data_IF_904809068167
#
_entry.id   IF_904809068167
#
_cell.length_a   1.000
_cell.length_b   1.000
_cell.length_c   1.000
_cell.angle_alpha   90.00
_cell.angle_beta   90.00
_cell.angle_gamma   90.00
#
_symmetry.space_group_name_H-M   'P 1'
#
loop_
_entity.id
_entity.type
_entity.pdbx_description
1 polymer ?
#
# COMPACT_ATOMS: atom_id res chain seq x y z
N UNK A 1 -4.85 -24.90 36.54
CA UNK A 1 -3.45 -25.71 36.52
C UNK A 1 -2.95 -25.17 38.09
N UNK A 2 -2.53 -26.22 38.77
CA UNK A 2 -1.84 -26.37 39.36
C UNK A 2 0.11 -26.24 38.51
N UNK A 3 0.71 -25.44 39.26
CA UNK A 3 1.93 -25.32 38.99
C UNK A 3 2.71 -25.97 39.35
N UNK A 4 3.78 -27.26 39.74
CA UNK A 4 4.66 -27.14 40.59
C UNK A 4 5.92 -26.59 40.72
N UNK A 5 5.95 -26.02 41.77
CA UNK A 5 6.40 -24.40 42.31
C UNK A 5 7.98 -24.93 42.43
N UNK A 6 9.54 -25.05 41.70
CA UNK A 6 10.86 -25.32 42.51
C UNK A 6 10.76 -24.69 43.92
N UNK A 7 11.30 -24.63 44.86
CA UNK A 7 11.92 -23.95 46.21
C UNK A 7 13.00 -23.09 45.58
N UNK A 8 13.13 -22.28 45.94
CA UNK A 8 14.07 -21.12 45.99
C UNK A 8 14.36 -20.17 47.48
N UNK A 9 16.04 -19.73 46.94
CA UNK A 9 16.32 -19.41 48.77
C UNK A 9 15.83 -18.01 48.65
N UNK A 10 15.01 -17.60 49.35
CA UNK A 10 14.78 -16.06 49.76
C UNK A 10 15.71 -15.23 49.95
N UNK A 11 17.14 -15.39 49.80
CA UNK A 11 18.04 -14.81 50.71
C UNK A 11 18.86 -14.45 49.15
N UNK A 12 18.93 -15.61 48.56
CA UNK A 12 19.71 -15.16 46.95
C UNK A 12 18.52 -14.24 46.51
N UNK A 13 17.94 -14.61 46.14
CA UNK A 13 16.32 -13.84 45.74
C UNK A 13 16.59 -12.55 45.78
N UNK A 14 16.85 -12.01 47.38
CA UNK A 14 16.76 -10.91 48.07
C UNK A 14 18.35 -10.17 47.02
N UNK A 15 19.46 -10.93 47.18
CA UNK A 15 20.81 -10.27 46.36
C UNK A 15 20.22 -10.00 45.17
N UNK A 16 20.04 -11.12 44.52
CA UNK A 16 19.71 -11.12 43.29
C UNK A 16 18.92 -9.48 42.70
N UNK A 17 18.06 -9.53 43.40
CA UNK A 17 16.81 -7.87 43.26
C UNK A 17 17.84 -7.00 43.41
N UNK A 18 18.67 -6.87 44.32
CA UNK A 18 19.36 -6.02 44.74
C UNK A 18 20.54 -5.50 43.43
N UNK A 19 21.44 -6.05 43.38
CA UNK A 19 22.37 -6.52 42.48
C UNK A 19 21.55 -6.03 41.11
N UNK A 20 20.46 -6.24 40.77
CA UNK A 20 19.46 -6.21 39.36
C UNK A 20 19.27 -4.97 39.49
N UNK A 21 18.79 -4.54 40.56
CA UNK A 21 18.34 -2.83 40.65
C UNK A 21 19.12 -1.81 40.83
N UNK A 22 20.62 -2.55 41.12
CA UNK A 22 21.37 -1.50 40.92
C UNK A 22 22.16 -1.39 39.28
N UNK A 23 22.76 -2.59 38.65
CA UNK A 23 22.72 -2.61 37.81
C UNK A 23 21.68 -2.06 36.37
N UNK A 24 20.20 -2.00 36.72
CA UNK A 24 19.72 -1.20 36.05
C UNK A 24 19.68 0.14 36.16
N UNK A 25 20.06 0.42 37.43
CA UNK A 25 20.05 1.88 37.53
C UNK A 25 21.31 2.63 36.67
N UNK A 26 22.91 1.97 37.01
CA UNK A 26 23.78 2.02 36.44
C UNK A 26 23.66 1.82 34.61
N UNK A 27 23.26 1.31 34.14
CA UNK A 27 22.70 1.01 32.66
C UNK A 27 21.88 2.41 32.10
N UNK A 28 20.43 2.53 32.67
CA UNK A 28 19.87 3.18 32.16
C UNK A 28 20.92 4.40 32.11
N UNK A 29 21.16 5.39 33.67
CA UNK A 29 21.97 6.04 33.90
C UNK A 29 22.84 6.59 32.83
N UNK A 30 23.80 5.24 32.32
CA UNK A 30 25.00 5.70 31.18
C UNK A 30 24.03 6.13 30.24
N UNK A 31 23.06 4.92 29.71
CA UNK A 31 22.64 5.24 28.53
C UNK A 31 21.91 7.08 28.21
N UNK A 32 21.28 7.84 28.78
CA UNK A 32 20.71 8.90 29.28
C UNK A 32 21.73 9.97 29.40
N UNK A 33 22.97 9.45 29.96
CA UNK A 33 24.29 10.40 29.48
C UNK A 33 24.83 10.72 28.24
N UNK A 34 24.74 9.54 28.05
CA UNK A 34 25.11 9.17 26.60
C UNK A 34 24.44 10.08 25.88
N UNK A 35 23.57 9.60 25.60
CA UNK A 35 21.85 10.34 24.74
C UNK A 35 21.92 11.83 24.76
N UNK A 36 22.34 12.36 26.19
CA UNK A 36 22.14 13.68 26.07
C UNK A 36 23.74 14.85 25.88
N UNK A 37 24.56 13.59 25.56
CA UNK A 37 26.11 14.06 24.99
C UNK A 37 25.82 13.99 24.00
N UNK A 38 25.05 13.35 23.18
CA UNK A 38 24.98 12.92 21.63
C UNK A 38 25.70 12.39 21.26
N UNK A 39 26.53 11.51 21.76
CA UNK A 39 27.63 10.35 21.64
C UNK A 39 27.49 9.08 21.32
N UNK A 40 26.20 8.69 21.80
CA UNK A 40 25.39 6.83 21.72
C UNK A 40 24.58 7.38 22.96
N UNK A 41 23.85 5.85 23.57
CA UNK A 41 22.65 5.52 24.21
C UNK A 41 22.04 4.90 23.74
N UNK A 42 20.84 4.48 24.26
CA UNK A 42 19.76 3.89 24.46
C UNK A 42 19.30 3.92 22.64
N UNK A 43 19.32 2.94 21.95
CA UNK A 43 18.78 3.72 20.49
C UNK A 43 17.50 2.86 20.13
N UNK A 44 17.08 2.30 21.36
CA UNK A 44 15.60 1.27 20.92
C UNK A 44 14.86 2.34 21.48
N UNK A 45 13.63 2.46 20.94
CA UNK A 45 12.38 3.60 20.92
C UNK A 45 11.36 2.62 21.62
N UNK A 46 11.96 1.42 22.34
CA UNK A 46 10.53 0.95 23.47
C UNK A 46 11.26 1.17 25.13
N UNK A 47 9.87 1.54 25.03
CA UNK A 47 9.74 1.90 26.70
C UNK A 47 9.51 0.50 27.55
N UNK A 48 10.37 -0.15 28.03
CA UNK A 48 10.48 -1.55 28.58
C UNK A 48 9.63 -1.56 30.17
N UNK A 49 9.36 -0.21 30.58
CA UNK A 49 8.99 0.20 32.12
C UNK A 49 7.38 0.23 31.39
N UNK A 50 6.65 0.90 30.48
CA UNK A 50 5.55 1.05 29.76
C UNK A 50 5.22 0.11 29.26
N UNK A 51 5.72 -0.79 29.05
CA UNK A 51 5.76 -2.32 27.67
C UNK A 51 4.98 -1.86 26.30
N UNK A 52 5.71 -0.77 26.04
CA UNK A 52 5.11 -0.53 24.48
C UNK A 52 6.09 0.96 23.81
N UNK A 53 6.28 0.93 23.03
CA UNK A 53 7.06 2.18 21.97
C UNK A 53 6.49 3.51 22.02
N UNK A 54 7.48 4.14 21.94
CA UNK A 54 7.45 5.81 21.98
C UNK A 54 6.51 5.68 21.49
N UNK A 55 5.32 7.11 22.28
CA UNK A 55 3.96 7.26 21.62
C UNK A 55 2.91 6.37 22.43
N UNK A 56 3.04 5.41 23.03
CA UNK A 56 2.33 4.48 24.20
C UNK A 56 1.67 3.24 22.63
N UNK A 57 0.99 2.88 23.83
CA UNK A 57 0.02 1.67 22.91
C UNK A 57 -0.49 1.97 22.24
N UNK A 58 -1.35 3.05 21.70
CA UNK A 58 -2.28 3.14 20.82
C UNK A 58 -3.26 2.26 20.21
N UNK A 59 -4.02 1.56 20.58
CA UNK A 59 -4.83 0.68 20.42
C UNK A 59 -5.92 1.15 19.38
N UNK A 60 -6.10 1.78 19.64
CA UNK A 60 -7.32 2.38 18.45
C UNK A 60 -6.45 2.41 16.99
N UNK A 61 -5.27 2.97 16.62
CA UNK A 61 -4.25 2.28 15.56
C UNK A 61 -4.08 1.13 15.20
N UNK A 62 -3.96 0.33 16.32
CA UNK A 62 -3.72 -1.07 16.11
C UNK A 62 -4.96 -1.87 16.17
N UNK A 63 -6.07 -1.53 16.16
CA UNK A 63 -7.27 -1.91 15.65
C UNK A 63 -7.77 -1.63 14.29
N UNK A 64 -7.67 -0.45 13.89
CA UNK A 64 -8.29 -0.10 12.67
C UNK A 64 -7.40 -0.01 11.42
N UNK A 65 -5.86 -0.99 12.07
CA UNK A 65 -4.70 -1.26 10.69
C UNK A 65 -4.80 -2.45 11.21
N UNK A 66 -3.47 -2.94 12.27
CA UNK A 66 -3.48 -3.96 12.14
C UNK A 66 -4.37 -5.27 12.52
N UNK A 67 -4.98 -4.89 13.89
CA UNK A 67 -6.14 -6.09 14.20
C UNK A 67 -7.13 -6.42 12.68
N UNK A 68 -7.53 -5.37 11.80
CA UNK A 68 -7.97 -5.85 10.54
C UNK A 68 -7.21 -6.22 9.45
N UNK A 69 -6.37 -5.61 9.24
CA UNK A 69 -5.46 -6.66 8.54
C UNK A 69 -5.12 -8.05 9.14
N UNK A 70 -5.02 -8.80 9.78
CA UNK A 70 -5.03 -9.90 10.62
C UNK A 70 -6.71 -10.58 10.77
N UNK A 71 -7.54 -9.46 10.60
CA UNK A 71 -8.79 -10.75 9.99
C UNK A 71 -8.90 -10.59 8.36
N UNK A 72 -8.79 -9.45 7.73
CA UNK A 72 -9.19 -9.80 6.46
C UNK A 72 -7.70 -10.87 5.87
N UNK A 73 -6.84 -11.14 6.49
CA UNK A 73 -5.54 -11.49 5.95
C UNK A 73 -6.11 -12.76 4.76
N UNK A 74 -5.97 -12.62 3.60
CA UNK A 74 -6.36 -13.91 2.60
C UNK A 74 -5.50 -15.03 1.76
N UNK A 75 -5.21 -15.81 1.90
CA UNK A 75 -4.60 -16.71 1.54
C UNK A 75 -4.39 -17.03 0.05
N UNK A 76 -3.63 -16.79 -0.91
CA UNK A 76 -3.16 -16.99 -2.13
C UNK A 76 -3.58 -18.23 -2.31
N UNK A 77 -3.85 -19.12 -1.92
CA UNK A 77 -3.70 -20.79 -2.10
C UNK A 77 -4.98 -20.80 -2.71
N UNK A 78 -5.51 -20.07 -1.66
CA UNK A 78 -7.33 -20.39 -2.02
C UNK A 78 -7.96 -19.32 -2.66
N UNK A 79 -7.35 -17.87 -3.11
CA UNK A 79 -7.87 -16.81 -4.24
C UNK A 79 -7.36 -16.97 -5.08
N UNK A 80 -5.65 -17.60 -5.57
CA UNK A 80 -5.10 -17.56 -7.04
C UNK A 80 -4.52 -18.91 -6.45
N UNK A 81 -5.53 -20.24 -6.77
CA UNK A 81 -4.91 -21.67 -6.74
C UNK A 81 -3.98 -21.97 -7.46
N UNK A 82 -3.87 -21.04 -9.11
CA UNK A 82 -3.15 -21.71 -10.04
C UNK A 82 -2.12 -21.25 -9.95
N UNK A 83 -1.56 -20.27 -8.73
CA UNK A 83 0.03 -19.71 -8.92
C UNK A 83 0.59 -20.79 -7.67
N UNK A 84 1.96 -20.98 -7.63
CA UNK A 84 2.67 -21.63 -7.77
C UNK A 84 3.10 -21.13 -6.07
N UNK A 85 2.86 -20.70 -5.08
CA UNK A 85 2.59 -19.90 -3.88
C UNK A 85 1.78 -20.26 -2.77
N UNK A 86 1.98 -21.18 -2.14
CA UNK A 86 1.25 -21.94 -1.47
C UNK A 86 1.33 -21.49 0.31
N UNK A 87 0.29 -20.94 1.09
CA UNK A 87 1.09 -19.81 2.18
C UNK A 87 -0.36 -20.78 2.98
N UNK A 88 -1.36 -21.76 2.58
CA UNK A 88 -1.96 -22.29 3.60
C UNK A 88 -1.37 -23.88 4.29
N UNK A 89 -2.05 -23.53 5.62
CA UNK A 89 -1.70 -25.09 6.21
C UNK A 89 -2.51 -26.32 6.29
N UNK A 90 -2.03 -27.61 6.47
CA UNK A 90 -3.00 -28.72 6.63
C UNK A 90 -4.29 -28.54 6.87
N UNK A 91 -4.51 -27.41 7.98
CA UNK A 91 -5.77 -27.45 8.79
C UNK A 91 -6.97 -26.25 7.75
N UNK A 92 -6.12 -25.39 7.64
CA UNK A 92 -6.90 -24.50 6.61
C UNK A 92 -7.27 -25.02 5.02
N UNK A 93 -6.55 -25.80 4.44
CA UNK A 93 -6.56 -26.67 3.49
C UNK A 93 -7.88 -27.85 3.44
N UNK A 94 -7.98 -28.48 4.45
CA UNK A 94 -9.01 -29.17 5.05
C UNK A 94 -10.36 -28.13 4.78
N UNK A 95 -10.46 -27.28 5.57
CA UNK A 95 -11.69 -26.27 5.94
C UNK A 95 -11.97 -25.64 4.49
N UNK A 96 -11.14 -25.03 3.67
CA UNK A 96 -10.84 -24.36 2.06
C UNK A 96 -11.58 -25.71 1.38
N UNK A 97 -11.38 -26.96 1.39
CA UNK A 97 -12.31 -28.02 0.77
C UNK A 97 -13.54 -28.43 1.27
N UNK A 98 -13.52 -28.51 2.30
CA UNK A 98 -15.04 -28.48 2.96
C UNK A 98 -16.10 -27.44 2.10
N UNK A 99 -14.92 -26.16 2.49
CA UNK A 99 -15.87 -25.18 1.60
C UNK A 99 -15.93 -24.77 0.28
N UNK A 100 -15.51 -25.52 -0.20
CA UNK A 100 -15.41 -25.77 -1.50
C UNK A 100 -16.54 -26.67 -1.88
N UNK A 101 -16.67 -27.88 -0.94
CA UNK A 101 -17.71 -29.16 -1.06
C UNK A 101 -18.62 -28.36 -0.86
N UNK A 102 -19.34 -27.33 -0.27
CA UNK A 102 -20.85 -26.87 0.33
C UNK A 102 -20.90 -25.58 -0.84
N UNK A 103 -20.42 -24.98 -1.81
CA UNK A 103 -20.64 -24.17 -2.67
C UNK A 103 -21.30 -25.13 -3.99
N UNK A 104 -22.48 -24.65 -4.56
CA UNK A 104 -23.08 -24.73 -5.71
C UNK A 104 -22.16 -25.61 -6.89
N UNK A 105 -22.84 -26.09 -8.01
CA UNK A 105 -21.83 -26.46 -9.25
C UNK A 105 -21.38 -25.71 -10.08
N UNK A 106 -21.98 -24.17 -9.69
CA UNK A 106 -21.75 -22.95 -10.81
C UNK A 106 -20.35 -22.43 -10.18
N UNK A 107 -20.27 -22.17 -8.43
CA UNK A 107 -19.91 -21.74 -7.53
C UNK A 107 -18.20 -22.26 -7.74
N UNK A 108 -18.41 -23.89 -7.27
CA UNK A 108 -17.21 -24.59 -7.65
C UNK A 108 -16.57 -24.57 -9.04
N UNK A 109 -17.45 -24.45 -10.20
CA UNK A 109 -16.77 -24.55 -11.03
C UNK A 109 -16.16 -22.73 -11.22
N UNK A 110 -16.37 -22.41 -10.65
CA UNK A 110 -15.75 -20.95 -10.86
C UNK A 110 -14.50 -20.83 -9.59
N UNK A 111 -14.10 -21.87 -8.87
CA UNK A 111 -12.90 -21.64 -7.80
C UNK A 111 -11.97 -22.99 -8.08
N UNK A 112 -12.39 -24.31 -9.12
CA UNK A 112 -12.12 -25.32 -9.28
C UNK A 112 -11.72 -25.29 -10.45
N UNK A 113 -11.71 -24.16 -11.43
CA UNK A 113 -10.92 -23.85 -12.53
C UNK A 113 -10.02 -22.98 -12.20
N UNK A 114 -8.62 -23.86 -11.71
CA UNK A 114 -7.70 -24.01 -12.77
C UNK A 114 -6.23 -24.49 -12.16
N UNK A 115 -5.28 -25.89 -12.78
CA UNK A 115 -4.90 -25.93 -12.52
C UNK A 115 -3.62 -24.49 -13.17
N UNK A 116 -2.51 -24.65 -13.09
CA UNK A 116 -1.83 -23.36 -13.65
C UNK A 116 -1.95 -23.46 -15.13
N UNK A 117 -1.53 -24.86 -15.84
CA UNK A 117 -1.78 -24.68 -16.80
C UNK A 117 -3.41 -24.63 -17.82
N UNK A 118 -4.59 -24.90 -16.63
CA UNK A 118 -5.53 -24.30 -17.40
C UNK A 118 -5.64 -22.73 -17.01
N UNK A 119 -5.16 -22.26 -15.98
CA UNK A 119 -5.38 -20.67 -15.84
C UNK A 119 -4.67 -19.67 -17.26
N UNK A 120 -3.40 -20.46 -17.92
CA UNK A 120 -3.14 -20.44 -18.79
C UNK A 120 -3.84 -20.51 -20.11
N UNK A 121 -4.36 -21.55 -20.13
CA UNK A 121 -5.18 -21.58 -21.27
C UNK A 121 -6.18 -20.49 -21.33
N UNK A 122 -6.63 -19.98 -20.09
CA UNK A 122 -8.02 -19.31 -19.78
C UNK A 122 -7.29 -17.65 -20.19
N UNK A 123 -6.09 -17.19 -20.23
CA UNK A 123 -5.51 -16.04 -20.40
C UNK A 123 -5.50 -15.55 -21.82
N UNK A 124 -5.20 -17.01 -22.63
CA UNK A 124 -5.29 -17.46 -24.15
C UNK A 124 -6.05 -17.11 -24.85
N UNK A 125 -7.34 -17.56 -24.32
CA UNK A 125 -8.22 -17.57 -24.69
C UNK A 125 -9.35 -15.87 -24.50
N UNK A 126 -9.33 -15.81 -23.35
CA UNK A 126 -10.17 -14.52 -23.30
C UNK A 126 -8.81 -13.31 -23.45
N UNK A 127 -8.10 -13.24 -23.93
CA UNK A 127 -6.80 -11.81 -24.91
C UNK A 127 -6.03 -12.41 -25.56
N UNK A 128 -6.53 -11.62 -26.94
CA UNK A 128 -5.45 -11.55 -27.72
C UNK A 128 -3.74 -11.48 -27.32
N UNK A 129 -3.02 -11.62 -28.57
CA UNK A 129 -1.44 -11.22 -28.30
C UNK A 129 -1.21 -10.40 -27.49
N UNK A 130 -1.86 -8.71 -28.28
CA UNK A 130 -0.84 -7.42 -28.03
C UNK A 130 -2.14 -7.31 -26.43
N UNK A 131 -3.24 -7.35 -25.94
CA UNK A 131 -3.87 -7.31 -24.89
C UNK A 131 -3.03 -7.91 -23.50
N UNK A 132 -2.65 -9.37 -23.86
CA UNK A 132 -1.86 -9.75 -22.79
C UNK A 132 -0.22 -8.83 -22.44
N UNK A 133 0.26 -8.40 -23.67
CA UNK A 133 1.56 -8.21 -23.97
C UNK A 133 0.97 -6.86 -22.80
N UNK A 134 -0.16 -5.99 -23.42
CA UNK A 134 -0.31 -4.85 -22.76
C UNK A 134 -0.82 -4.92 -20.91
N UNK A 135 -1.73 -6.02 -20.83
CA UNK A 135 -1.41 -6.13 -19.38
C UNK A 135 -0.35 -6.80 -18.59
N UNK A 136 0.78 -7.30 -18.94
CA UNK A 136 1.64 -7.97 -18.95
C UNK A 136 2.54 -6.42 -18.07
N UNK A 137 2.29 -5.35 -19.33
CA UNK A 137 3.28 -4.18 -18.88
C UNK A 137 2.49 -3.52 -17.74
N UNK A 138 1.61 -3.37 -17.54
CA UNK A 138 0.67 -2.38 -16.34
C UNK A 138 0.90 -3.45 -15.48
N UNK A 139 0.55 -4.19 -15.23
CA UNK A 139 1.13 -5.40 -13.96
C UNK A 139 2.31 -5.15 -13.77
N UNK A 140 3.21 -5.31 -14.63
CA UNK A 140 4.71 -5.44 -13.93
C UNK A 140 5.13 -3.51 -13.77
N UNK A 141 4.04 -2.27 -14.30
CA UNK A 141 4.33 -1.25 -14.02
C UNK A 141 3.88 -1.00 -12.25
N UNK A 142 2.84 -1.58 -12.16
CA UNK A 142 2.48 -1.80 -10.23
C UNK A 142 3.10 -3.02 -9.99
N UNK A 143 3.53 -4.13 -10.64
CA UNK A 143 4.56 -5.08 -9.94
C UNK A 143 6.12 -4.41 -8.84
N UNK A 144 6.82 -3.22 -9.98
CA UNK A 144 7.62 -2.86 -9.43
C UNK A 144 7.49 -2.29 -8.36
N UNK A 145 6.58 -1.38 -8.61
CA UNK A 145 5.51 -0.38 -7.18
C UNK A 145 5.28 -1.55 -6.19
N UNK A 146 4.89 -2.45 -6.60
CA UNK A 146 4.30 -3.41 -5.44
C UNK A 146 6.03 -3.68 -4.35
N UNK A 147 7.08 -3.72 -5.21
CA UNK A 147 8.37 -4.38 -4.74
C UNK A 147 8.94 -2.93 -3.78
N UNK A 148 8.83 -1.70 -4.20
CA UNK A 148 9.64 -0.60 -3.71
C UNK A 148 8.54 -0.12 -2.48
N UNK A 149 6.84 -0.76 -2.33
CA UNK A 149 6.35 -0.17 -1.47
C UNK A 149 6.58 -1.44 -0.29
N UNK A 150 7.39 -2.30 -0.10
CA UNK A 150 8.05 -3.24 0.68
C UNK A 150 8.85 -2.89 0.97
N UNK A 151 9.83 -2.24 0.58
CA UNK A 151 11.10 -1.67 0.97
C UNK A 151 10.77 -0.49 1.57
N UNK A 152 9.82 0.54 1.18
CA UNK A 152 9.63 2.01 2.16
C UNK A 152 8.93 1.12 3.14
N UNK A 153 7.66 0.48 3.26
CA UNK A 153 6.95 0.46 4.14
C UNK A 153 8.14 -0.61 5.55
N UNK A 154 9.27 -1.40 4.90
CA UNK A 154 10.07 -2.11 6.09
C UNK A 154 10.80 -0.57 6.89
N UNK A 155 10.77 0.37 5.93
CA UNK A 155 11.87 1.25 6.18
C UNK A 155 10.98 2.70 7.52
N UNK A 156 9.99 2.74 7.06
CA UNK A 156 8.86 2.51 7.68
C UNK A 156 8.17 2.67 9.30
N UNK A 157 8.59 1.50 9.40
CA UNK A 157 8.50 0.59 10.97
C UNK A 157 9.59 1.16 11.68
N UNK A 158 10.45 1.91 11.39
CA UNK A 158 11.09 2.60 12.49
C UNK A 158 10.94 4.07 12.57
N UNK A 159 10.35 4.71 11.32
CA UNK A 159 9.84 5.83 11.93
C UNK A 159 8.52 6.23 12.45
N UNK A 160 7.83 5.36 12.36
CA UNK A 160 6.26 5.50 13.31
C UNK A 160 6.56 5.17 14.72
N UNK A 161 5.65 6.61 15.44
CA UNK A 161 5.56 6.48 16.65
C UNK A 161 4.23 5.65 17.57
N UNK A 162 4.49 4.74 18.59
CA UNK A 162 3.15 3.97 19.29
C UNK A 162 3.60 2.42 18.48
N UNK A 163 3.14 1.43 19.68
CA UNK A 163 2.98 0.45 19.41
C UNK A 163 2.09 -0.19 18.28
N UNK A 164 1.03 0.59 18.36
CA UNK A 164 -0.17 0.25 17.14
C UNK A 164 0.57 0.95 15.87
N UNK A 165 1.09 2.16 15.55
CA UNK A 165 1.47 2.22 14.12
C UNK A 165 2.60 1.44 13.80
N UNK A 166 3.46 1.19 14.82
CA UNK A 166 4.52 -0.12 14.22
C UNK A 166 3.55 -1.38 13.99
N UNK A 167 2.57 -1.95 14.55
CA UNK A 167 2.05 -3.04 14.17
C UNK A 167 1.33 -2.45 13.04
N UNK A 168 0.64 -1.87 12.19
CA UNK A 168 0.38 -1.11 11.49
C UNK A 168 1.20 -1.30 10.41
N UNK A 169 2.05 -0.40 10.48
CA UNK A 169 3.82 -0.83 9.33
C UNK A 169 3.71 -1.85 8.93
N UNK A 170 4.14 -2.72 10.34
CA UNK A 170 4.41 -4.23 10.49
C UNK A 170 3.57 -4.87 9.30
N UNK A 171 2.39 -4.90 9.86
CA UNK A 171 1.17 -5.28 8.86
C UNK A 171 1.80 -5.22 7.31
N UNK A 172 1.38 -3.78 6.66
CA UNK A 172 1.65 -3.85 5.52
C UNK A 172 2.83 -4.24 4.94
N UNK A 173 3.84 -3.75 5.62
CA UNK A 173 4.85 -4.70 5.18
C UNK A 173 5.06 -6.29 4.40
N UNK A 174 4.22 -7.02 5.57
CA UNK A 174 3.67 -7.88 5.20
C UNK A 174 2.71 -8.18 4.33
N UNK A 175 1.69 -7.37 4.22
CA UNK A 175 0.73 -7.38 2.66
C UNK A 175 1.30 -7.14 1.84
N UNK A 176 2.48 -5.92 1.71
CA UNK A 176 3.48 -5.71 0.01
C UNK A 176 4.05 -6.97 -0.13
N UNK A 177 4.55 -7.27 0.63
CA UNK A 177 5.70 -8.45 0.50
C UNK A 177 5.11 -9.68 -0.46
N UNK A 178 3.58 -10.07 0.23
CA UNK A 178 2.66 -11.16 -0.30
C UNK A 178 2.42 -10.24 -1.58
N UNK A 179 1.54 -8.77 -1.69
CA UNK A 179 1.44 -8.59 -3.33
C UNK A 179 2.93 -8.92 -4.55
N UNK A 180 3.55 -8.40 -3.71
CA UNK A 180 4.84 -8.82 -4.82
C UNK A 180 5.21 -10.29 -5.46
N UNK A 181 4.62 -10.98 -4.43
CA UNK A 181 5.24 -12.00 -4.93
C UNK A 181 3.98 -12.76 -5.41
N UNK A 182 3.01 -12.44 -4.87
CA UNK A 182 1.57 -12.89 -5.93
C UNK A 182 1.62 -12.36 -7.13
N UNK A 183 1.68 -10.90 -7.06
CA UNK A 183 1.66 -10.67 -8.55
C UNK A 183 2.55 -11.32 -9.75
N UNK A 184 3.80 -11.36 -8.80
CA UNK A 184 5.03 -12.03 -9.79
C UNK A 184 4.63 -13.35 -10.55
N UNK A 185 4.12 -13.92 -9.67
CA UNK A 185 3.28 -15.49 -10.35
C UNK A 185 2.55 -15.07 -11.24
N UNK A 186 1.71 -14.25 -11.14
CA UNK A 186 0.64 -13.92 -12.05
C UNK A 186 0.63 -13.56 -13.17
N UNK A 187 1.78 -12.60 -13.35
CA UNK A 187 2.70 -11.66 -14.77
C UNK A 187 3.39 -12.78 -15.42
N UNK A 188 4.12 -13.77 -14.22
CA UNK A 188 4.63 -14.71 -15.57
C UNK A 188 3.62 -16.29 -15.75
N UNK A 189 2.39 -16.02 -15.58
CA UNK A 189 1.58 -17.06 -16.02
C UNK A 189 1.20 -16.61 -17.02
N UNK A 190 1.36 -15.03 -17.66
CA UNK A 190 0.78 -14.84 -19.02
C UNK A 190 2.29 -15.42 -20.01
N UNK A 191 3.20 -16.30 -19.91
CA UNK A 191 3.92 -16.70 -20.52
C UNK A 191 4.57 -15.07 -21.62
N UNK A 192 4.87 -14.15 -21.36
CA UNK A 192 5.69 -13.48 -22.08
C UNK A 192 6.96 -12.61 -21.58
N UNK A 193 7.23 -11.53 -22.38
CA UNK A 193 8.64 -10.86 -21.48
C UNK A 193 7.59 -9.63 -20.75
N UNK A 194 8.63 -9.74 -19.15
CA UNK A 194 8.19 -8.60 -18.36
C UNK A 194 9.08 -7.87 -18.83
N UNK A 195 8.71 -6.42 -18.97
CA UNK A 195 9.60 -5.25 -19.08
C UNK A 195 9.90 -4.83 -18.34
N UNK A 196 11.38 -4.25 -18.11
CA UNK A 196 11.64 -3.32 -16.75
C UNK A 196 11.57 -1.90 -16.71
N UNK A 197 11.62 -1.75 -15.25
CA UNK A 197 11.02 -0.77 -14.89
C UNK A 197 11.62 0.64 -15.66
N UNK A 198 10.69 1.57 -16.34
CA UNK A 198 11.09 2.72 -17.05
C UNK A 198 11.55 3.76 -16.04
N UNK A 199 12.36 4.31 -16.98
CA UNK A 199 12.96 6.13 -16.27
C UNK A 199 11.84 6.86 -15.20
N UNK A 200 10.51 7.26 -16.01
CA UNK A 200 9.50 7.40 -14.86
C UNK A 200 9.35 6.96 -14.10
N UNK A 201 9.19 5.35 -13.92
CA UNK A 201 8.46 5.01 -12.75
C UNK A 201 9.80 4.98 -11.66
N UNK A 202 11.12 4.60 -12.68
CA UNK A 202 12.24 4.61 -11.24
C UNK A 202 12.15 5.70 -10.61
N UNK A 203 12.36 6.56 -11.29
CA UNK A 203 12.15 8.20 -10.56
C UNK A 203 11.30 8.64 -9.44
N UNK A 204 9.82 7.98 -9.96
CA UNK A 204 9.16 8.24 -8.81
C UNK A 204 9.33 6.73 -7.53
N UNK A 205 9.71 6.12 -7.77
CA UNK A 205 9.84 5.05 -7.02
C UNK A 205 11.24 5.16 -5.93
N UNK A 206 12.31 5.74 -6.66
CA UNK A 206 13.45 6.09 -5.95
C UNK A 206 13.28 7.67 -5.52
N UNK A 207 12.67 8.25 -5.74
CA UNK A 207 11.94 9.19 -4.85
C UNK A 207 11.63 9.43 -3.86
N UNK A 208 10.66 8.01 -3.81
CA UNK A 208 9.68 7.76 -2.18
C UNK A 208 10.63 7.24 -1.82
N UNK A 209 11.30 6.34 -1.96
CA UNK A 209 11.99 5.37 -0.90
C UNK A 209 13.44 6.88 -0.55
N UNK A 210 13.81 7.70 -1.22
CA UNK A 210 15.13 8.51 -0.38
C UNK A 210 14.16 9.25 0.41
N UNK A 211 12.95 9.36 0.28
CA UNK A 211 11.92 10.52 1.36
C UNK A 211 12.81 10.60 2.84
N UNK A 212 12.31 11.05 3.96
CA UNK A 212 12.83 11.03 5.34
C UNK A 212 11.87 11.24 5.81
N UNK A 213 11.84 10.46 6.77
CA UNK A 213 11.28 10.05 8.19
C UNK A 213 9.34 9.72 7.77
N UNK A 214 8.78 10.30 8.09
CA UNK A 214 7.06 10.79 7.74
C UNK A 214 6.73 11.13 6.73
N UNK A 215 7.56 12.08 5.88
CA UNK A 215 7.35 12.33 4.23
C UNK A 215 7.22 11.17 3.48
N UNK A 216 7.83 10.25 3.92
CA UNK A 216 7.58 8.76 3.40
C UNK A 216 5.60 8.51 2.90
N UNK A 217 5.36 8.56 4.40
CA UNK A 217 3.78 8.34 4.19
C UNK A 217 3.13 9.09 3.30
N UNK A 218 3.71 10.25 2.78
CA UNK A 218 3.32 10.74 1.13
C UNK A 218 3.82 10.16 -0.13
N UNK A 219 4.30 9.83 -0.17
CA UNK A 219 5.13 9.47 -1.28
C UNK A 219 4.61 7.86 -1.24
N UNK A 220 4.39 7.07 -0.16
CA UNK A 220 3.99 5.99 -0.10
C UNK A 220 2.50 5.88 -0.22
N UNK A 221 1.78 6.37 1.01
CA UNK A 221 0.46 5.96 1.00
C UNK A 221 -0.76 6.54 0.54
N UNK A 222 0.21 8.07 0.20
CA UNK A 222 -0.56 8.67 -0.33
C UNK A 222 -0.51 9.39 -2.20
N UNK A 223 1.27 8.70 -2.69
CA UNK A 223 1.14 8.51 -4.11
C UNK A 223 1.14 7.65 -4.75
N UNK A 224 1.91 6.79 -4.10
CA UNK A 224 2.31 4.88 -4.59
C UNK A 224 0.90 4.19 -4.27
N UNK A 225 0.58 4.23 -3.35
CA UNK A 225 -0.81 3.16 -3.07
C UNK A 225 -2.36 4.05 -3.37
N UNK A 226 -1.96 5.27 -4.27
CA UNK A 226 -3.45 5.58 -4.70
C UNK A 226 -3.48 5.73 -5.94
N UNK A 227 -2.20 5.27 -6.63
CA UNK A 227 -2.01 4.75 -7.85
C UNK A 227 -2.36 3.49 -7.97
N UNK A 228 -1.70 2.48 -7.03
CA UNK A 228 -2.26 0.92 -6.99
C UNK A 228 -3.61 0.69 -6.62
N UNK A 229 -3.94 1.46 -5.87
CA UNK A 229 -5.77 1.49 -5.08
C UNK A 229 -6.01 1.32 -6.28
N UNK A 230 -5.72 2.43 -7.41
CA UNK A 230 -6.42 3.19 -8.40
C UNK A 230 -6.57 1.87 -9.63
N UNK A 231 -6.12 1.45 -9.97
CA UNK A 231 -5.26 0.40 -11.06
C UNK A 231 -6.03 -1.34 -10.67
N UNK A 232 -5.53 -1.24 -9.53
CA UNK A 232 -6.42 -3.15 -8.95
C UNK A 232 -8.09 -2.44 -9.17
N UNK A 233 -8.76 -1.56 -9.20
CA UNK A 233 -9.74 -1.05 -8.65
C UNK A 233 -10.57 -0.85 -10.72
N UNK A 234 -9.30 -0.67 -11.19
CA UNK A 234 -9.71 -0.73 -12.60
C UNK A 234 -9.95 -2.00 -13.38
N UNK A 235 -8.68 -2.98 -13.19
CA UNK A 235 -8.13 -4.10 -13.62
C UNK A 235 -8.88 -5.37 -13.09
N UNK A 236 -9.32 -5.35 -11.56
CA UNK A 236 -9.48 -6.40 -10.81
C UNK A 236 -10.70 -7.12 -11.25
N UNK A 237 -11.89 -6.90 -12.25
CA UNK A 237 -12.78 -7.26 -12.67
C UNK A 237 -13.05 -8.20 -14.07
N UNK A 238 -11.76 -8.06 -14.41
CA UNK A 238 -11.22 -8.49 -15.75
C UNK A 238 -11.19 -9.99 -15.01
N UNK A 239 -11.42 -11.18 -16.61
CA UNK A 239 -11.28 -12.66 -16.45
C UNK A 239 -9.76 -12.86 -16.01
N UNK A 240 -9.60 -13.29 -14.94
CA UNK A 240 -8.04 -14.03 -14.32
C UNK A 240 -7.74 -13.04 -13.46
N UNK A 241 -7.80 -11.69 -13.08
CA UNK A 241 -7.42 -10.79 -12.85
C UNK A 241 -7.74 -10.14 -11.19
N UNK A 242 -8.88 -11.38 -11.06
CA UNK A 242 -9.88 -11.10 -9.55
C UNK A 242 -8.94 -10.99 -8.17
N UNK A 243 -7.86 -11.85 -8.18
CA UNK A 243 -6.70 -11.36 -7.15
C UNK A 243 -6.95 -9.78 -6.98
N UNK A 244 -6.59 -9.22 -7.58
CA UNK A 244 -5.97 -7.40 -7.63
C UNK A 244 -7.69 -7.19 -6.99
N UNK A 245 -8.94 -7.64 -6.48
CA UNK A 245 -9.97 -7.46 -5.82
C UNK A 245 -9.21 -7.29 -4.49
N UNK A 246 -8.70 -8.51 -4.08
CA UNK A 246 -8.06 -8.16 -2.81
C UNK A 246 -6.85 -7.28 -2.65
N UNK A 247 -5.76 -7.21 -3.41
CA UNK A 247 -5.17 -6.17 -3.38
C UNK A 247 -5.79 -4.84 -2.84
N UNK A 248 -6.86 -4.50 -3.81
CA UNK A 248 -7.26 -3.30 -3.54
C UNK A 248 -8.16 -2.75 -2.14
N UNK A 249 -8.33 -3.86 -1.27
CA UNK A 249 -8.99 -3.84 -0.22
C UNK A 249 -7.86 -3.73 1.17
N UNK A 250 -6.32 -4.11 0.64
CA UNK A 250 -5.27 -4.26 1.38
C UNK A 250 -4.79 -2.11 1.04
N UNK A 251 -4.77 -1.90 0.15
CA UNK A 251 -4.16 -0.78 -0.12
C UNK A 251 -5.24 0.85 -0.16
N UNK A 252 -6.74 0.35 0.18
CA UNK A 252 -7.26 0.75 1.10
C UNK A 252 -7.26 1.20 2.41
N UNK A 253 -6.73 -0.23 2.95
CA UNK A 253 -5.89 0.47 4.59
C UNK A 253 -4.74 0.91 4.46
N UNK A 254 -3.68 0.76 3.70
CA UNK A 254 -2.12 1.21 3.30
C UNK A 254 -2.58 3.12 3.16
N UNK A 255 -3.46 3.40 2.14
CA UNK A 255 -3.94 4.96 2.26
C UNK A 255 -4.61 5.37 3.08
N UNK A 256 -5.52 5.04 3.97
CA UNK A 256 -6.11 5.44 5.28
C UNK A 256 -4.44 5.51 6.36
N UNK A 257 -3.49 5.18 5.93
CA UNK A 257 -2.82 4.67 7.15
C UNK A 257 -2.28 6.22 7.55
N UNK A 258 -1.44 7.22 6.87
CA UNK A 258 -1.74 8.65 7.21
C UNK A 258 -2.58 10.07 8.13
N UNK A 259 -3.96 9.17 7.49
CA UNK A 259 -4.68 9.96 7.92
C UNK A 259 -5.21 10.01 9.11
N UNK A 260 -5.06 8.10 9.84
CA UNK A 260 -5.07 7.50 11.24
C UNK A 260 -4.17 8.27 12.14
N UNK A 261 -2.73 8.08 11.42
CA UNK A 261 -1.89 8.40 12.49
C UNK A 261 -1.34 9.66 12.67
N UNK A 262 -1.85 10.86 11.82
CA UNK A 262 -1.91 12.23 12.29
C UNK A 262 -3.01 12.84 13.11
N UNK A 263 -4.18 11.74 12.89
CA UNK A 263 -4.95 12.15 14.03
C UNK A 263 -4.61 12.01 15.17
N UNK A 264 -3.51 11.01 15.34
CA UNK A 264 -3.19 10.74 16.99
C UNK A 264 -1.71 11.53 17.30
N UNK A 265 -1.18 11.62 16.11
CA UNK A 265 0.06 12.19 16.02
C UNK A 265 0.64 13.31 15.16
N UNK A 266 -0.81 14.41 15.92
CA UNK A 266 -0.60 15.65 14.73
C UNK A 266 0.70 16.10 13.81
N UNK A 267 0.97 16.73 12.45
CA UNK A 267 1.85 17.10 11.87
C UNK A 267 2.35 18.56 12.61
N UNK A 268 3.58 19.03 13.13
CA UNK A 268 3.53 20.49 13.10
C UNK A 268 3.29 21.26 12.11
N UNK A 269 3.00 22.59 12.50
CA UNK A 269 2.96 23.80 11.04
C UNK A 269 4.06 23.50 10.11
N UNK A 270 5.12 23.34 10.75
CA UNK A 270 6.20 23.51 9.74
C UNK A 270 6.69 21.83 8.77
N UNK A 271 6.00 20.97 9.08
CA UNK A 271 5.52 19.72 8.36
C UNK A 271 4.82 20.15 7.62
N UNK A 272 3.76 20.36 7.82
CA UNK A 272 2.68 20.77 6.64
C UNK A 272 3.13 21.97 5.64
N UNK A 273 3.91 23.31 6.14
CA UNK A 273 3.61 24.34 5.35
C UNK A 273 5.06 24.31 5.06
N UNK A 274 6.30 23.78 5.45
CA UNK A 274 7.56 23.73 4.72
C UNK A 274 8.03 24.40 3.42
N UNK A 275 8.13 25.36 2.68
CA UNK A 275 8.34 25.23 1.43
C UNK A 275 9.02 24.44 0.55
N UNK A 276 10.58 23.74 1.37
CA UNK A 276 11.37 22.65 0.81
C UNK A 276 10.13 21.16 0.76
N UNK A 277 9.63 21.10 1.68
CA UNK A 277 8.80 19.97 2.00
C UNK A 277 7.51 19.92 0.50
N UNK A 278 7.09 20.98 0.72
CA UNK A 278 5.77 21.44 -0.34
C UNK A 278 6.65 21.12 -1.60
N UNK A 279 7.43 21.89 -1.97
CA UNK A 279 7.85 21.53 -3.36
C UNK A 279 8.53 20.18 -3.50
N UNK A 280 9.45 19.77 -2.82
CA UNK A 280 9.61 18.08 -3.09
C UNK A 280 8.48 17.71 -3.36
N UNK A 281 7.11 17.41 -2.58
CA UNK A 281 6.11 16.11 -2.56
C UNK A 281 5.41 17.11 -4.02
N UNK A 282 5.23 18.63 -3.98
CA UNK A 282 5.13 18.70 -5.93
C UNK A 282 5.83 18.20 -6.92
N UNK A 283 7.43 18.36 -6.48
CA UNK A 283 8.21 17.76 -7.98
C UNK A 283 8.32 16.19 -8.33
N UNK A 284 7.87 15.12 -6.94
CA UNK A 284 7.41 14.00 -7.08
C UNK A 284 6.06 14.31 -8.07
N UNK A 285 5.26 14.49 -7.59
CA UNK A 285 3.93 14.60 -8.54
C UNK A 285 3.99 14.67 -9.58
N UNK A 286 4.67 15.96 -10.01
CA UNK A 286 5.43 16.19 -11.53
C UNK A 286 5.91 15.06 -11.88
N UNK A 287 6.75 14.17 -11.40
CA UNK A 287 7.50 13.48 -12.10
C UNK A 287 7.14 12.17 -12.19
N UNK A 288 5.50 12.28 -11.65
CA UNK A 288 4.81 10.97 -11.84
C UNK A 288 3.96 11.33 -13.13
N UNK A 289 3.54 12.87 -13.83
CA UNK A 289 2.96 12.55 -14.89
C UNK A 289 3.26 12.04 -16.23
N UNK A 290 4.44 12.15 -16.50
CA UNK A 290 5.32 11.05 -17.72
C UNK A 290 4.36 9.88 -17.57
N UNK A 291 4.31 9.05 -16.58
CA UNK A 291 3.72 7.93 -16.75
C UNK A 291 2.17 7.71 -16.97
N UNK A 292 1.92 8.85 -17.21
CA UNK A 292 0.26 8.66 -17.67
C UNK A 292 0.34 8.85 -19.02
N UNK A 293 1.22 9.46 -19.87
CA UNK A 293 1.29 9.51 -21.39
C UNK A 293 2.53 7.91 -21.80
N UNK A 294 3.13 7.41 -20.76
CA UNK A 294 3.49 6.39 -21.14
C UNK A 294 2.83 4.85 -21.18
N UNK A 295 2.08 5.06 -20.77
CA UNK A 295 0.76 3.82 -20.20
C UNK A 295 -0.72 4.02 -21.53
N UNK A 296 -0.53 5.01 -22.31
CA UNK A 296 -1.65 5.14 -23.24
C UNK A 296 -2.13 4.36 -24.20
N UNK A 297 -0.70 3.58 -24.67
CA UNK A 297 -1.16 2.51 -25.51
C UNK A 297 -1.56 1.17 -25.17
N UNK A 298 -0.32 0.54 -23.88
CA UNK A 298 -1.24 -0.71 -22.76
C UNK A 298 -2.34 -0.39 -22.27
N UNK A 299 -3.27 0.95 -21.61
CA UNK A 299 -4.35 1.00 -21.59
C UNK A 299 -5.77 1.33 -22.47
N UNK A 300 -5.38 1.85 -23.61
CA UNK A 300 -5.73 1.77 -24.93
C UNK A 300 -6.09 0.41 -25.09
N UNK A 301 -5.34 -0.23 -25.21
CA UNK A 301 -5.61 -1.75 -25.77
C UNK A 301 -6.94 -2.47 -24.53
N UNK A 302 -6.69 -2.42 -23.77
CA UNK A 302 -7.41 -3.28 -22.52
C UNK A 302 -8.94 -2.09 -22.26
N UNK A 303 -9.28 -1.41 -22.92
CA UNK A 303 -10.44 -0.41 -23.02
C UNK A 303 -10.36 0.18 -21.81
N UNK A 304 -9.03 0.58 -21.54
CA UNK A 304 -8.92 1.58 -20.45
C UNK A 304 -8.30 3.24 -21.36
N UNK A 305 -9.20 4.50 -20.78
CA UNK A 305 -8.82 5.88 -21.17
C UNK A 305 -7.38 6.45 -19.70
N UNK A 306 -6.44 6.30 -20.61
CA UNK A 306 -5.33 6.74 -19.69
C UNK A 306 -5.52 8.45 -18.65
N UNK A 307 -6.09 8.73 -19.61
CA UNK A 307 -5.89 10.54 -19.20
C UNK A 307 -7.53 10.36 -18.33
N UNK A 308 -8.51 9.68 -18.34
CA UNK A 308 -9.45 9.26 -17.48
C UNK A 308 -9.32 8.88 -15.87
N UNK A 309 -8.23 8.15 -16.32
CA UNK A 309 -7.28 7.08 -15.02
C UNK A 309 -6.52 8.12 -14.17
N UNK A 310 -5.64 8.95 -15.57
CA UNK A 310 -4.67 9.91 -14.57
C UNK A 310 -5.31 11.26 -13.69
N UNK A 311 -6.33 11.31 -14.54
CA UNK A 311 -7.15 12.72 -14.01
C UNK A 311 -7.83 11.92 -13.09
N UNK A 312 -8.43 11.03 -12.02
CA UNK A 312 -9.13 10.37 -11.10
C UNK A 312 -8.09 10.30 -10.65
N UNK A 313 -6.87 9.80 -10.86
CA UNK A 313 -6.05 9.36 -10.03
C UNK A 313 -5.35 10.75 -9.00
N UNK A 314 -4.91 12.08 -10.11
CA UNK A 314 -4.39 13.01 -9.32
C UNK A 314 -5.49 13.59 -8.33
N UNK A 315 -6.66 13.88 -8.97
CA UNK A 315 -8.02 14.01 -8.01
C UNK A 315 -8.02 13.51 -6.97
N UNK A 316 -7.95 11.90 -6.66
CA UNK A 316 -8.29 11.14 -5.54
C UNK A 316 -7.11 11.38 -4.50
N UNK A 317 -5.39 11.25 -5.23
CA UNK A 317 -4.29 11.54 -4.59
C UNK A 317 -4.09 13.08 -3.68
N UNK A 318 -4.30 14.37 -4.54
CA UNK A 318 -4.48 15.30 -3.95
C UNK A 318 -5.42 15.70 -2.94
N UNK A 319 -6.74 15.30 -3.12
CA UNK A 319 -7.71 15.57 -1.75
C UNK A 319 -7.09 14.38 -0.94
N UNK A 320 -6.70 13.32 -0.68
CA UNK A 320 -6.08 12.51 0.28
C UNK A 320 -4.85 13.67 0.72
N UNK A 321 -4.18 13.99 0.15
CA UNK A 321 -2.86 14.76 0.70
C UNK A 321 -3.32 16.35 1.24
N UNK A 322 -3.77 16.66 1.11
CA UNK A 322 -4.71 17.78 1.59
C UNK A 322 -5.68 17.37 2.81
N UNK A 323 -6.48 16.15 2.85
CA UNK A 323 -6.82 15.71 4.22
C UNK A 323 -5.88 15.55 5.58
N UNK A 324 -5.17 14.98 5.11
CA UNK A 324 -3.76 14.43 6.08
C UNK A 324 -2.80 15.73 6.22
N UNK A 325 -2.98 16.47 5.64
CA UNK A 325 -2.24 17.94 5.96
C UNK A 325 -0.82 17.57 5.00
N UNK A 326 -0.70 16.74 4.07
CA UNK A 326 0.10 17.41 3.00
C UNK A 326 -0.05 18.18 1.78
N UNK A 327 0.09 19.36 2.19
CA UNK A 327 0.02 20.29 1.34
C UNK A 327 1.05 20.79 0.13
N UNK A 328 0.49 20.87 -0.95
CA UNK A 328 1.05 21.35 -1.90
C UNK A 328 1.50 22.98 -2.21
N UNK A 329 2.14 23.84 -3.32
CA UNK A 329 2.81 24.56 -3.60
C UNK A 329 1.36 25.29 -4.04
N UNK A 330 0.65 24.42 -5.13
CA UNK A 330 -0.81 25.25 -5.83
C UNK A 330 -1.71 24.76 -5.26
N UNK A 331 -2.86 25.43 -5.31
CA UNK A 331 -4.08 24.71 -5.28
C UNK A 331 -4.56 24.36 -5.78
N UNK A 332 -5.43 22.83 -5.64
CA UNK A 332 -5.97 21.71 -6.02
C UNK A 332 -6.64 21.87 -7.03
N UNK A 333 -7.41 22.65 -7.21
CA UNK A 333 -8.76 22.90 -8.22
C UNK A 333 -7.65 23.97 -9.80
N UNK A 334 -6.38 24.20 -9.18
CA UNK A 334 -5.71 24.95 -10.43
C UNK A 334 -4.27 24.01 -10.94
N UNK A 335 -4.39 23.03 -10.07
CA UNK A 335 -3.68 22.10 -10.57
C UNK A 335 -4.36 21.01 -11.76
N UNK A 336 -5.40 20.82 -11.16
CA UNK A 336 -5.91 20.04 -11.55
C UNK A 336 -6.79 20.37 -13.01
N UNK A 337 -7.31 21.39 -13.19
CA UNK A 337 -7.86 22.57 -13.93
C UNK A 337 -6.44 22.75 -15.17
N UNK A 338 -5.06 22.81 -14.63
CA UNK A 338 -4.43 22.94 -15.76
C UNK A 338 -3.71 21.52 -16.65
N UNK A 339 -3.70 20.01 -15.83
CA UNK A 339 -3.46 18.88 -16.21
C UNK A 339 -4.99 18.64 -17.23
N UNK A 340 -6.42 19.12 -16.76
CA UNK A 340 -7.19 18.85 -17.71
C UNK A 340 -6.91 19.65 -18.95
N UNK A 341 -6.72 20.64 -18.98
CA UNK A 341 -5.87 21.56 -20.33
C UNK A 341 -4.90 21.17 -20.97
N UNK A 342 -3.67 20.55 -20.68
CA UNK A 342 -2.54 19.10 -20.93
C UNK A 342 -3.39 18.43 -21.71
N UNK A 343 -4.06 17.42 -20.65
CA UNK A 343 -4.63 16.14 -21.62
C UNK A 343 -5.66 16.43 -22.87
N UNK A 344 -6.39 17.44 -22.33
CA UNK A 344 -7.13 17.88 -23.86
C UNK A 344 -5.90 18.89 -24.73
N UNK A 345 -5.25 19.12 -24.81
CA UNK A 345 -4.37 19.72 -25.43
C UNK A 345 -3.80 18.81 -25.92
N UNK A 346 -3.02 17.62 -26.15
CA UNK A 346 -2.32 16.56 -26.04
C UNK A 346 -3.45 15.58 -26.67
N UNK A 347 -5.20 15.69 -26.47
CA UNK A 347 -5.84 14.62 -27.33
C UNK A 347 -6.46 15.44 -28.51
N UNK A 348 -6.15 16.58 -28.51
CA UNK A 348 -6.58 17.54 -29.41
C UNK A 348 -5.56 17.52 -30.67
N UNK A 349 -4.72 17.38 -30.26
CA UNK A 349 -3.24 17.22 -31.18
C UNK A 349 -3.15 15.53 -31.94
N UNK A 350 -3.47 14.74 -31.07
CA UNK A 350 -3.48 12.94 -30.98
C UNK A 350 -4.75 12.15 -31.39
N UNK A 351 -6.12 12.73 -31.42
CA UNK A 351 -7.10 11.77 -31.32
C UNK A 351 -7.87 12.21 -32.00
N UNK A 352 -8.17 11.85 -33.65
CA UNK A 352 -9.11 12.37 -33.89
C UNK A 352 -10.77 12.52 -33.60
N UNK A 353 -11.28 13.87 -33.78
CA UNK A 353 -12.66 13.70 -33.01
C UNK A 353 -12.95 14.18 -31.47
N UNK A 354 -11.23 14.01 -31.24
CA UNK A 354 -11.29 14.67 -29.96
C UNK A 354 -12.20 16.09 -29.16
N UNK A 355 -12.97 15.67 -28.70
CA UNK A 355 -13.46 17.21 -27.92
C UNK A 355 -13.09 17.18 -26.19
N UNK A 356 -13.77 18.51 -25.95
CA UNK A 356 -12.94 18.91 -24.04
C UNK A 356 -13.78 18.10 -23.48
N UNK A 357 -12.64 17.38 -22.79
CA UNK A 357 -13.20 16.24 -21.30
C UNK A 357 -12.80 16.77 -20.67
N UNK A 358 -13.82 16.91 -19.15
CA UNK A 358 -13.15 16.61 -17.57
C UNK A 358 -12.19 15.69 -17.56
N UNK A 359 -11.57 15.12 -17.56
CA UNK A 359 -10.76 13.83 -17.47
C UNK A 359 -10.66 13.52 -15.60
N UNK A 360 -10.21 14.76 -14.79
CA UNK A 360 -10.25 14.80 -13.64
C UNK A 360 -11.40 14.52 -12.99
N UNK A 361 -12.40 14.66 -13.80
CA UNK A 361 -14.24 13.81 -12.98
C UNK A 361 -14.53 12.52 -13.25
N UNK A 362 -13.72 12.27 -13.96
CA UNK A 362 -13.86 10.46 -14.26
C UNK A 362 -13.87 9.55 -13.31
N UNK A 363 -14.61 8.92 -13.15
CA UNK A 363 -14.55 7.62 -11.76
C UNK A 363 -14.44 6.02 -12.70
N UNK A 364 -12.95 5.88 -12.77
CA UNK A 364 -12.53 4.59 -13.24
C UNK A 364 -12.38 3.62 -12.72
N UNK A 365 -13.25 3.60 -11.30
CA UNK A 365 -12.68 2.21 -10.63
C UNK A 365 -14.43 1.28 -10.85
N UNK A 366 -14.45 0.49 -10.63
CA UNK A 366 -15.54 -0.48 -11.26
C UNK A 366 -16.43 -0.47 -10.01
N UNK A 367 -17.44 -0.79 -10.49
CA UNK A 367 -18.68 -0.18 -9.39
C UNK A 367 -19.00 -0.69 -8.20
N UNK A 368 -18.29 -2.27 -8.58
CA UNK A 368 -18.41 -3.25 -6.96
C UNK A 368 -17.19 -2.31 -5.97
N UNK A 369 -16.31 -1.63 -6.67
CA UNK A 369 -15.30 -0.91 -5.73
C UNK A 369 -15.12 0.44 -5.25
N UNK A 370 -15.95 1.02 -5.77
CA UNK A 370 -16.54 2.58 -5.54
C UNK A 370 -16.64 2.50 -3.98
N UNK A 371 -17.68 2.40 -3.42
CA UNK A 371 -17.74 2.36 -1.92
C UNK A 371 -16.60 2.14 -1.09
N UNK A 372 -15.66 1.38 -1.05
CA UNK A 372 -14.42 1.51 -0.62
C UNK A 372 -13.28 2.74 -0.82
N UNK A 373 -13.50 2.91 -2.49
CA UNK A 373 -12.63 4.24 -2.85
C UNK A 373 -13.16 5.58 -2.13
N UNK A 374 -14.70 5.58 -1.89
CA UNK A 374 -15.01 6.98 -1.88
C UNK A 374 -14.98 7.15 -0.52
N UNK A 375 -15.43 5.86 0.70
CA UNK A 375 -14.90 6.59 2.44
C UNK A 375 -13.63 6.97 2.44
N UNK A 376 -12.13 6.54 1.38
CA UNK A 376 -11.18 6.29 1.66
C UNK A 376 -10.17 7.41 0.99
N UNK A 377 -10.50 7.65 -0.18
CA UNK A 377 -10.19 8.71 -1.29
C UNK A 377 -11.67 9.80 -0.99
N UNK A 378 -12.79 9.79 -0.76
CA UNK A 378 -14.03 10.18 -1.34
C UNK A 378 -14.44 11.09 0.23
N UNK A 379 -13.87 12.35 0.50
CA UNK A 379 -14.80 13.49 1.34
C UNK A 379 -14.10 14.37 0.66
N UNK A 380 -14.56 15.15 -0.21
CA UNK A 380 -14.28 16.39 -0.89
C UNK A 380 -15.11 16.72 -2.49
N UNK A 381 -15.90 17.22 -2.34
CA UNK A 381 -16.92 18.16 -3.10
C UNK A 381 -18.06 17.20 -3.49
N UNK A 382 -18.84 17.02 -2.31
CA UNK A 382 -20.61 17.29 -2.70
C UNK A 382 -20.50 19.01 -1.39
N UNK A 383 -20.34 19.84 -2.26
CA UNK A 383 -20.61 21.48 -2.11
C UNK A 383 -20.87 22.04 -3.17
N UNK A 384 -21.95 22.54 -4.11
CA UNK A 384 -21.90 23.12 -4.52
C UNK A 384 -22.37 24.56 -4.21
#
# INVERSE_FOLDING_TARGET
MDFAKVPVSARATRVHRLVEQLCNRGVRSKDSLLGALRVGGRRADYDDEAYAFEGGPCDELRRKHFDKSLRLLWKAEQSAPFLDFKDANPLERTISQQALEALSSDERAAVERMSSAEFKALLKREYTLRERQALVNLLSAVGHGEAYAWLVASDMVGALKSTGAKAAATAQVLEEAKHFVVLRELILAFDLPVPRLTAWEYNLLEGVLRMDGLEKLFGMNVIVEGIALSLFGALGHLPGMEVLKLFHLDEARHTALPQNYFKVFPMSRWQRHSPLARLSRFRLILGALPLVFALEEDMAEVGLDVFEFGGSVVRKTAGLAKRVGFFLPVPLDGFVGMLDVVFNTYCTLTRPGHSYTRFSRAETSHRSVRGVEREILGAALVGG
#
